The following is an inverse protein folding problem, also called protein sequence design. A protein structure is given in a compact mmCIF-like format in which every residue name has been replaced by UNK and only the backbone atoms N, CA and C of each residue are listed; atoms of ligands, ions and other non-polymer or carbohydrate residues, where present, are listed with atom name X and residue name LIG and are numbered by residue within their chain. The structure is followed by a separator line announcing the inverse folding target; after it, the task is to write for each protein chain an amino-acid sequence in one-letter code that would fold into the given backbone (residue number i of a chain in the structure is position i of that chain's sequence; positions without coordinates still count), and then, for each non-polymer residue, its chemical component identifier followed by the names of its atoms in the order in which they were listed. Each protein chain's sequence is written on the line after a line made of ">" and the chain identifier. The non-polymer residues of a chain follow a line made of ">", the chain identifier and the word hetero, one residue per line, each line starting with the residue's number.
data_IF_979096570701
#
_entry.id   IF_979096570701
#
_cell.length_a   1.000
_cell.length_b   1.000
_cell.length_c   1.000
_cell.angle_alpha   90.00
_cell.angle_beta   90.00
_cell.angle_gamma   90.00
#
_symmetry.space_group_name_H-M   'P 1'
#
loop_
_entity.id
_entity.type
_entity.pdbx_description
1 polymer ?
#
# COMPACT_ATOMS: atom_id res chain seq x y z
N UNK A 1 5.91 46.70 9.45
CA UNK A 1 5.02 48.04 8.24
C UNK A 1 3.67 47.03 8.78
N UNK A 2 2.44 48.31 9.83
CA UNK A 2 0.86 47.30 10.72
C UNK A 2 0.38 47.73 8.84
N UNK A 3 -0.39 47.38 8.95
CA UNK A 3 -1.53 47.99 7.62
C UNK A 3 -2.93 48.33 8.74
N UNK A 4 -3.12 49.49 8.94
CA UNK A 4 -3.91 50.23 9.24
C UNK A 4 -5.89 49.54 8.33
N UNK A 5 -6.06 48.96 9.40
CA UNK A 5 -7.17 48.54 9.05
C UNK A 5 -8.86 49.59 9.16
N UNK A 6 -9.36 50.30 7.94
CA UNK A 6 -10.20 51.44 8.43
C UNK A 6 -11.68 51.23 9.21
N UNK A 7 -11.67 51.23 10.22
CA UNK A 7 -12.34 50.56 10.87
C UNK A 7 -14.29 51.95 11.12
N UNK A 8 -14.11 52.32 10.11
CA UNK A 8 -15.58 53.24 9.63
C UNK A 8 -16.44 52.97 8.60
N UNK A 9 -16.88 52.14 8.16
CA UNK A 9 -17.81 51.97 7.11
C UNK A 9 -19.26 51.25 7.60
N UNK A 10 -19.08 51.41 8.80
CA UNK A 10 -20.45 50.85 9.38
C UNK A 10 -21.36 51.52 9.97
N UNK A 11 -21.23 53.13 9.71
CA UNK A 11 -22.57 53.91 10.80
C UNK A 11 -23.57 54.37 9.87
N UNK A 12 -23.98 53.55 8.42
CA UNK A 12 -25.12 54.49 7.77
C UNK A 12 -25.79 53.37 6.36
N UNK A 13 -25.85 52.24 7.23
CA UNK A 13 -26.91 51.61 6.44
C UNK A 13 -28.27 51.18 7.20
N UNK A 14 -29.10 51.82 5.92
CA UNK A 14 -30.28 52.37 6.59
C UNK A 14 -31.56 51.47 7.28
N UNK A 15 -32.18 51.41 8.06
CA UNK A 15 -33.32 49.99 8.75
C UNK A 15 -33.23 49.26 7.47
N UNK A 16 -33.19 49.62 6.29
CA UNK A 16 -34.41 48.99 5.10
C UNK A 16 -33.55 48.56 4.75
N UNK A 17 -32.27 48.74 4.54
CA UNK A 17 -30.93 48.06 3.95
C UNK A 17 -30.99 46.76 4.74
N UNK A 18 -30.34 46.71 5.81
CA UNK A 18 -30.61 45.86 7.27
C UNK A 18 -31.30 45.04 6.81
N UNK A 19 -32.48 44.97 7.03
CA UNK A 19 -33.94 44.50 6.35
C UNK A 19 -33.81 43.27 5.20
N UNK A 20 -33.13 44.29 4.49
CA UNK A 20 -32.40 43.43 2.97
C UNK A 20 -31.67 42.07 3.18
N UNK A 21 -30.51 43.07 3.75
CA UNK A 21 -29.64 41.71 4.17
C UNK A 21 -30.27 40.65 4.39
N UNK A 22 -30.74 40.82 5.83
CA UNK A 22 -31.47 39.65 6.58
C UNK A 22 -31.86 38.89 5.34
N UNK A 23 -33.06 39.10 5.33
CA UNK A 23 -33.56 38.50 4.04
C UNK A 23 -32.78 37.54 2.60
N UNK A 24 -31.70 38.39 2.16
CA UNK A 24 -30.97 37.77 1.63
C UNK A 24 -29.80 36.47 2.47
N UNK A 25 -29.84 36.96 3.67
CA UNK A 25 -28.74 35.92 4.04
C UNK A 25 -29.70 34.22 4.61
N UNK A 26 -31.08 34.66 4.68
CA UNK A 26 -32.05 33.69 5.26
C UNK A 26 -32.58 32.95 4.07
N UNK A 27 -32.89 33.44 3.04
CA UNK A 27 -32.88 33.40 1.67
C UNK A 27 -31.96 32.22 0.81
N UNK A 28 -30.90 32.44 1.03
CA UNK A 28 -28.95 31.48 0.66
C UNK A 28 -29.15 30.21 1.95
N UNK A 29 -29.19 30.39 3.15
CA UNK A 29 -29.44 29.66 3.95
C UNK A 29 -30.51 28.84 3.63
N UNK A 30 -31.61 28.72 3.42
CA UNK A 30 -32.91 27.84 3.12
C UNK A 30 -32.25 27.32 1.58
N UNK A 31 -31.64 27.96 0.58
CA UNK A 31 -30.87 27.08 -0.59
C UNK A 31 -30.20 26.33 -0.17
N UNK A 32 -28.96 26.73 0.68
CA UNK A 32 -28.25 25.66 1.21
C UNK A 32 -28.38 24.32 1.36
N UNK A 33 -29.47 24.57 2.74
CA UNK A 33 -30.59 23.36 3.07
C UNK A 33 -30.91 22.28 2.07
N UNK A 34 -31.99 23.27 1.45
CA UNK A 34 -32.77 22.08 0.26
C UNK A 34 -31.12 21.93 -0.98
N UNK A 35 -30.10 22.22 -1.34
CA UNK A 35 -29.30 21.71 -1.60
C UNK A 35 -28.61 20.82 -0.86
N UNK A 36 -28.53 20.87 0.23
CA UNK A 36 -28.28 19.03 0.88
C UNK A 36 -29.14 18.23 1.06
N UNK A 37 -30.57 18.48 1.10
CA UNK A 37 -31.12 17.44 1.34
C UNK A 37 -31.74 17.32 -0.12
N UNK A 38 -31.43 17.29 -1.28
CA UNK A 38 -31.29 16.71 -2.69
C UNK A 38 -30.52 16.22 -3.04
N UNK A 39 -28.98 16.52 -2.29
CA UNK A 39 -27.91 15.86 -2.59
C UNK A 39 -27.79 14.16 -1.93
N UNK A 40 -28.48 14.68 -1.02
CA UNK A 40 -28.44 13.36 -0.10
C UNK A 40 -29.66 12.21 -0.74
N UNK A 41 -30.43 12.76 -1.01
CA UNK A 41 -31.93 11.95 -2.01
C UNK A 41 -31.28 11.56 -3.09
N UNK A 42 -30.62 11.97 -4.20
CA UNK A 42 -30.03 11.74 -4.83
C UNK A 42 -28.79 10.33 -4.90
N UNK A 43 -28.18 10.80 -3.45
CA UNK A 43 -27.00 9.65 -3.26
C UNK A 43 -28.05 8.27 -2.80
N UNK A 44 -29.19 8.40 -2.02
CA UNK A 44 -30.02 6.85 -1.56
C UNK A 44 -30.56 6.53 -3.13
N UNK A 45 -30.82 7.72 -3.96
CA UNK A 45 -31.51 6.97 -4.75
C UNK A 45 -30.83 6.38 -6.39
N UNK A 46 -29.50 6.50 -6.29
CA UNK A 46 -28.74 6.56 -7.49
C UNK A 46 -27.29 4.56 -6.68
N UNK A 47 -27.56 4.76 -4.90
CA UNK A 47 -27.04 3.93 -4.37
C UNK A 47 -28.16 2.61 -4.75
N UNK A 48 -29.03 3.00 -5.10
CA UNK A 48 -29.82 1.11 -4.87
C UNK A 48 -29.88 0.73 -6.45
N UNK A 49 -29.52 1.32 -7.57
CA UNK A 49 -29.35 0.65 -9.18
C UNK A 49 -27.84 0.80 -9.62
N UNK A 50 -26.68 0.75 -8.92
CA UNK A 50 -25.33 0.20 -9.31
C UNK A 50 -24.64 0.04 -8.03
N UNK A 51 -25.18 -1.09 -7.28
CA UNK A 51 -24.08 -2.04 -6.80
C UNK A 51 -23.84 -2.87 -8.17
N UNK A 52 -23.07 -1.99 -9.31
CA UNK A 52 -22.27 -3.12 -10.07
C UNK A 52 -21.24 -3.39 -8.72
N UNK A 53 -21.63 -5.49 -8.39
CA UNK A 53 -20.72 -6.15 -7.48
C UNK A 53 -19.07 -5.46 -7.78
N UNK A 54 -18.48 -4.49 -7.11
CA UNK A 54 -17.71 -4.20 -6.61
C UNK A 54 -17.46 -5.32 -5.35
N UNK A 55 -17.45 -6.44 -5.85
CA UNK A 55 -16.58 -7.92 -5.61
C UNK A 55 -15.19 -6.98 -5.12
N UNK A 56 -15.20 -6.52 -4.00
CA UNK A 56 -13.81 -6.58 -3.40
C UNK A 56 -13.07 -7.56 -3.81
N UNK A 57 -11.81 -7.57 -4.85
CA UNK A 57 -11.15 -8.47 -4.89
C UNK A 57 -10.70 -9.53 -3.99
N UNK A 58 -11.43 -10.04 -3.33
CA UNK A 58 -11.10 -11.02 -2.12
C UNK A 58 -9.82 -11.72 -2.39
N UNK A 59 -8.10 -11.00 -1.73
CA UNK A 59 -7.20 -11.04 -1.93
C UNK A 59 -6.83 -12.55 -2.08
N UNK A 60 -6.81 -13.12 -3.34
CA UNK A 60 -6.40 -14.23 -3.96
C UNK A 60 -6.28 -15.22 -2.96
N UNK A 61 -6.54 -16.03 -1.98
CA UNK A 61 -5.84 -16.51 -0.74
C UNK A 61 -5.13 -17.44 -1.62
N UNK A 62 -3.74 -17.62 -0.75
CA UNK A 62 -3.04 -18.63 -1.40
C UNK A 62 -3.41 -20.15 -1.37
N UNK A 63 -3.11 -20.68 -2.59
CA UNK A 63 -3.85 -21.78 -2.99
C UNK A 63 -3.27 -23.25 -1.80
N UNK A 64 -3.84 -24.04 -1.51
CA UNK A 64 -3.72 -24.74 -0.24
C UNK A 64 -2.79 -26.05 -1.31
N UNK A 65 -2.07 -26.95 -0.53
CA UNK A 65 -1.09 -27.94 -1.60
C UNK A 65 -2.03 -28.86 -2.23
N UNK A 66 -3.31 -29.52 -1.95
CA UNK A 66 -4.06 -30.31 -2.54
C UNK A 66 -5.01 -29.64 -3.83
N UNK A 67 -5.02 -28.11 -3.80
CA UNK A 67 -5.34 -27.13 -5.39
C UNK A 67 -4.04 -27.30 -6.15
N UNK A 68 -3.21 -27.07 -5.74
CA UNK A 68 -1.68 -27.06 -6.69
C UNK A 68 -1.29 -28.29 -7.14
N UNK A 69 -2.06 -29.48 -5.85
CA UNK A 69 -1.91 -31.01 -6.61
C UNK A 69 -2.73 -30.99 -7.79
N UNK A 70 -4.30 -30.85 -7.58
CA UNK A 70 -5.45 -30.67 -8.34
C UNK A 70 -4.41 -29.79 -9.76
N UNK A 71 -4.14 -28.54 -9.77
CA UNK A 71 -4.07 -28.18 -11.08
C UNK A 71 -2.90 -28.54 -11.67
N UNK A 72 -1.61 -29.31 -11.10
CA UNK A 72 -0.88 -30.04 -11.71
C UNK A 72 -1.15 -31.58 -12.37
N UNK A 73 -1.60 -32.24 -11.62
CA UNK A 73 -2.32 -33.76 -12.18
C UNK A 73 -3.54 -33.86 -12.14
N UNK A 74 -4.28 -33.26 -12.16
CA UNK A 74 -6.45 -33.05 -12.45
C UNK A 74 -6.13 -33.91 -13.55
N UNK A 75 -5.37 -33.97 -14.92
CA UNK A 75 -6.01 -34.39 -16.26
C UNK A 75 -5.58 -35.85 -16.16
N UNK A 76 -4.50 -36.20 -15.39
CA UNK A 76 -4.08 -37.55 -15.49
C UNK A 76 -4.24 -38.63 -14.48
N UNK A 77 -4.71 -38.33 -12.79
CA UNK A 77 -4.97 -38.61 -12.17
C UNK A 77 -6.21 -38.35 -11.50
N UNK A 78 -7.15 -37.41 -11.44
CA UNK A 78 -8.12 -37.05 -10.59
C UNK A 78 -9.36 -37.67 -11.68
N UNK A 79 -8.91 -36.91 -12.83
CA UNK A 79 -10.36 -36.88 -13.99
C UNK A 79 -10.74 -38.09 -14.53
N UNK A 80 -9.98 -39.49 -14.71
CA UNK A 80 -10.15 -40.44 -15.26
C UNK A 80 -11.51 -40.94 -13.50
N UNK A 81 -11.13 -40.74 -12.51
CA UNK A 81 -11.51 -41.49 -11.57
C UNK A 81 -12.89 -40.81 -11.57
N UNK A 82 -12.86 -39.56 -11.73
CA UNK A 82 -13.99 -38.58 -11.59
C UNK A 82 -15.23 -39.12 -12.64
N UNK A 83 -14.76 -38.88 -13.86
CA UNK A 83 -15.54 -39.83 -15.51
C UNK A 83 -16.11 -41.51 -15.10
N UNK A 84 -15.10 -42.03 -14.31
CA UNK A 84 -16.09 -43.51 -14.46
C UNK A 84 -16.82 -43.55 -13.48
N UNK A 85 -16.96 -42.83 -12.25
CA UNK A 85 -17.91 -42.33 -11.32
C UNK A 85 -18.99 -41.42 -11.77
N UNK A 86 -18.77 -41.35 -12.89
CA UNK A 86 -19.92 -40.07 -13.63
C UNK A 86 -20.40 -41.31 -14.43
N UNK A 87 -19.95 -41.86 -14.81
CA UNK A 87 -20.34 -43.23 -16.08
C UNK A 87 -21.01 -44.23 -15.34
N UNK A 88 -21.09 -44.38 -14.42
CA UNK A 88 -21.21 -45.23 -13.32
C UNK A 88 -22.31 -45.06 -12.60
N UNK A 89 -22.96 -43.59 -12.89
CA UNK A 89 -24.24 -43.18 -12.18
C UNK A 89 -24.31 -42.66 -10.80
N UNK A 90 -23.18 -43.34 -10.14
CA UNK A 90 -22.63 -43.12 -8.61
C UNK A 90 -22.62 -41.79 -7.94
N UNK A 91 -22.79 -40.53 -9.03
CA UNK A 91 -22.68 -39.35 -8.49
C UNK A 91 -23.79 -38.09 -9.28
N UNK A 92 -24.90 -37.47 -8.48
CA UNK A 92 -25.34 -36.43 -9.18
C UNK A 92 -24.80 -35.47 -10.17
N UNK A 93 -25.07 -34.81 -11.13
CA UNK A 93 -24.25 -33.33 -11.17
C UNK A 93 -24.45 -32.54 -10.84
N UNK A 94 -24.99 -32.42 -9.88
CA UNK A 94 -24.97 -31.35 -8.58
C UNK A 94 -23.73 -31.36 -7.43
N UNK A 95 -23.51 -33.24 -7.18
CA UNK A 95 -22.56 -33.28 -6.49
C UNK A 95 -21.09 -33.62 -7.07
N UNK A 96 -20.77 -33.24 -8.21
CA UNK A 96 -19.57 -33.08 -9.31
C UNK A 96 -18.38 -32.59 -8.09
N UNK A 97 -18.55 -31.54 -8.11
CA UNK A 97 -17.59 -30.71 -7.52
C UNK A 97 -17.22 -31.55 -6.43
N UNK A 98 -18.07 -31.50 -5.34
CA UNK A 98 -17.77 -32.62 -3.90
C UNK A 98 -17.07 -34.12 -4.54
N UNK A 99 -17.39 -34.86 -5.41
CA UNK A 99 -17.00 -35.75 -6.17
C UNK A 99 -15.28 -35.66 -5.98
N UNK A 100 -15.04 -34.45 -7.03
CA UNK A 100 -13.92 -34.04 -7.51
C UNK A 100 -12.56 -33.78 -6.21
N UNK A 101 -12.75 -32.49 -5.24
CA UNK A 101 -12.44 -32.85 -4.17
C UNK A 101 -12.00 -33.57 -3.17
N UNK A 102 -13.28 -34.88 -3.00
CA UNK A 102 -12.96 -36.43 -2.68
C UNK A 102 -11.77 -36.76 -3.50
N UNK A 103 -11.87 -37.37 -4.53
CA UNK A 103 -10.93 -37.80 -4.98
C UNK A 103 -9.35 -37.29 -5.25
N UNK A 104 -9.86 -36.14 -5.64
CA UNK A 104 -8.35 -35.20 -5.61
C UNK A 104 -7.51 -35.37 -3.78
N UNK A 105 -8.43 -35.05 -2.56
CA UNK A 105 -7.83 -35.53 -1.29
C UNK A 105 -7.54 -36.80 -1.36
N UNK A 106 -8.06 -38.04 -1.83
CA UNK A 106 -7.82 -39.61 -1.66
C UNK A 106 -6.11 -39.45 -2.31
N UNK A 107 -6.41 -39.17 -3.97
CA UNK A 107 -5.42 -39.65 -4.59
C UNK A 107 -4.10 -38.69 -3.83
N UNK A 108 -4.06 -37.14 -3.61
CA UNK A 108 -2.90 -36.65 -2.69
C UNK A 108 -2.43 -37.41 -1.57
N UNK A 109 -3.31 -38.23 -0.70
CA UNK A 109 -3.18 -39.04 0.46
C UNK A 109 -2.24 -40.13 -0.02
N UNK A 110 -2.38 -40.79 -0.85
CA UNK A 110 -1.97 -41.71 -1.38
C UNK A 110 -0.71 -41.80 -2.64
N UNK A 111 -0.76 -40.82 -2.67
CA UNK A 111 0.46 -40.28 -3.83
C UNK A 111 2.00 -40.31 -2.81
N UNK A 112 2.91 -40.70 -4.10
CA UNK A 112 4.38 -40.76 -2.92
C UNK A 112 5.27 -39.74 -2.43
N UNK A 113 5.71 -39.80 -1.93
CA UNK A 113 6.63 -38.63 -0.89
C UNK A 113 7.21 -37.94 -2.03
N UNK A 114 7.84 -38.20 -2.96
CA UNK A 114 8.51 -37.29 -4.17
C UNK A 114 7.36 -36.00 -4.59
N UNK A 115 6.15 -37.13 -4.84
CA UNK A 115 5.14 -36.08 -5.24
C UNK A 115 4.51 -34.90 -4.43
N UNK A 116 4.49 -35.28 -3.01
CA UNK A 116 4.37 -34.69 -2.41
C UNK A 116 5.24 -33.50 -2.10
N UNK A 117 6.69 -33.63 -1.86
CA UNK A 117 7.78 -32.94 -2.05
C UNK A 117 7.57 -32.11 -3.29
N UNK A 118 7.47 -32.59 -4.48
CA UNK A 118 7.37 -31.69 -5.47
C UNK A 118 6.00 -30.27 -5.35
N UNK A 119 5.27 -30.76 -4.71
CA UNK A 119 3.88 -30.05 -4.08
C UNK A 119 3.93 -29.05 -3.57
N UNK A 120 4.94 -29.34 -2.57
CA UNK A 120 4.99 -28.31 -1.45
C UNK A 120 6.53 -26.82 -1.66
N UNK A 121 7.12 -27.72 -3.03
CA UNK A 121 8.03 -26.94 -3.54
C UNK A 121 7.30 -25.68 -3.98
N UNK A 122 6.83 -26.37 -5.35
CA UNK A 122 5.70 -25.35 -6.33
C UNK A 122 4.51 -24.59 -5.29
N UNK A 123 4.05 -24.79 -4.04
CA UNK A 123 3.29 -24.05 -3.33
C UNK A 123 4.30 -23.50 -2.72
N UNK A 124 5.28 -23.21 -2.12
CA UNK A 124 6.76 -22.18 -1.51
C UNK A 124 6.74 -21.05 -3.16
N UNK A 125 6.95 -21.97 -4.08
CA UNK A 125 7.42 -20.81 -5.22
C UNK A 125 6.20 -19.63 -6.01
N UNK A 126 4.96 -20.36 -5.18
CA UNK A 126 3.74 -19.67 -5.83
C UNK A 126 3.40 -18.74 -4.43
N UNK A 127 3.76 -18.68 -3.45
CA UNK A 127 3.95 -18.10 -2.60
C UNK A 127 5.09 -17.00 -2.74
N UNK A 128 6.11 -17.16 -2.78
CA UNK A 128 6.96 -16.46 -3.35
C UNK A 128 6.88 -15.25 -4.28
N UNK A 129 6.52 -15.99 -5.55
CA UNK A 129 5.90 -15.45 -6.88
C UNK A 129 4.88 -14.76 -6.27
N UNK A 130 4.54 -14.52 -5.89
CA UNK A 130 2.57 -13.93 -5.32
C UNK A 130 3.23 -12.17 -4.68
N UNK A 131 4.24 -12.80 -3.47
CA UNK A 131 5.04 -11.70 -3.20
C UNK A 131 6.14 -10.86 -3.92
N UNK A 132 6.68 -11.70 -4.63
CA UNK A 132 7.15 -10.86 -5.99
C UNK A 132 6.91 -10.27 -7.14
N UNK A 133 5.51 -10.70 -7.64
CA UNK A 133 4.58 -9.99 -8.07
C UNK A 133 3.82 -8.95 -7.64
N UNK A 134 3.61 -9.09 -6.78
CA UNK A 134 2.77 -7.47 -6.07
C UNK A 134 4.17 -6.44 -6.14
N UNK A 135 5.57 -6.91 -6.67
CA UNK A 135 6.61 -5.98 -7.02
C UNK A 135 6.79 -5.76 -8.19
N UNK A 136 6.15 -6.41 -9.04
CA UNK A 136 6.23 -6.03 -11.17
C UNK A 136 5.55 -5.23 -11.80
N UNK A 137 4.97 -4.08 -10.82
CA UNK A 137 5.39 -2.76 -11.39
C UNK A 137 6.52 -1.97 -11.30
N UNK A 138 7.71 -2.65 -12.19
CA UNK A 138 9.27 -2.50 -11.73
C UNK A 138 9.43 -1.35 -12.77
N UNK A 139 8.97 -0.80 -13.55
CA UNK A 139 8.99 0.63 -14.02
C UNK A 139 8.31 1.71 -13.03
N UNK A 140 7.17 1.47 -12.63
CA UNK A 140 6.73 2.37 -11.65
C UNK A 140 7.03 2.82 -10.50
N UNK A 141 7.57 1.42 -9.85
CA UNK A 141 7.92 1.92 -8.47
C UNK A 141 9.86 1.93 -8.26
N UNK A 142 10.63 1.57 -9.14
CA UNK A 142 11.69 2.50 -9.23
C UNK A 142 11.47 4.04 -9.76
N UNK A 143 10.75 4.42 -10.46
CA UNK A 143 9.89 6.11 -10.74
C UNK A 143 9.66 6.46 -9.01
N UNK A 144 8.99 5.44 -8.16
CA UNK A 144 8.38 5.97 -6.70
C UNK A 144 9.08 6.08 -5.33
N UNK A 145 10.46 4.90 -5.65
CA UNK A 145 11.58 5.21 -5.03
C UNK A 145 12.24 6.31 -5.26
N UNK A 146 12.84 6.53 -6.13
CA UNK A 146 13.60 8.23 -6.67
C UNK A 146 12.55 9.21 -6.46
N UNK A 147 11.31 9.00 -6.56
CA UNK A 147 10.44 10.69 -5.72
C UNK A 147 10.26 10.85 -4.02
N UNK A 148 10.33 9.73 -2.98
CA UNK A 148 10.52 9.32 -1.79
C UNK A 148 10.95 10.46 -1.06
N UNK A 149 12.24 11.09 -1.50
CA UNK A 149 12.80 11.96 -0.44
C UNK A 149 12.22 13.30 -1.24
N UNK A 150 11.76 14.06 -2.55
CA UNK A 150 11.41 14.79 -2.90
C UNK A 150 9.85 14.56 -2.52
N UNK A 151 9.23 14.25 -2.10
CA UNK A 151 7.79 14.11 -1.23
C UNK A 151 8.58 14.68 0.59
N UNK A 152 9.10 13.80 1.00
CA UNK A 152 9.75 13.88 2.47
C UNK A 152 9.98 15.33 2.33
N UNK A 153 10.65 15.85 1.36
CA UNK A 153 11.50 17.49 1.40
C UNK A 153 9.98 18.12 1.32
N UNK A 154 8.78 18.39 0.74
CA UNK A 154 8.29 18.98 0.72
C UNK A 154 6.75 18.72 1.47
N UNK A 155 6.82 17.50 2.58
CA UNK A 155 6.19 17.37 3.60
C UNK A 155 7.13 18.54 4.78
N UNK A 156 8.40 17.90 4.95
CA UNK A 156 9.09 18.92 6.31
C UNK A 156 9.38 20.22 5.51
N UNK A 157 9.53 20.75 4.72
CA UNK A 157 8.82 22.27 4.14
C UNK A 157 7.73 22.87 5.02
N UNK A 158 6.58 22.21 4.16
CA UNK A 158 5.47 22.68 5.13
C UNK A 158 5.47 22.69 6.50
N UNK A 159 6.03 21.88 7.02
CA UNK A 159 6.23 21.66 8.62
C UNK A 159 7.50 22.21 9.28
N UNK A 160 8.22 22.29 8.68
CA UNK A 160 9.01 23.63 9.26
C UNK A 160 8.98 24.72 9.20
N UNK A 161 7.57 25.39 8.20
CA UNK A 161 7.02 26.68 7.72
C UNK A 161 6.06 27.07 8.73
N UNK A 162 5.47 25.70 8.97
CA UNK A 162 4.16 26.09 9.92
C UNK A 162 4.65 25.93 11.65
N UNK A 163 5.90 25.03 11.79
CA UNK A 163 6.40 25.11 13.49
C UNK A 163 7.50 26.38 13.49
N UNK A 164 7.76 27.59 12.53
CA UNK A 164 8.40 28.57 12.68
C UNK A 164 10.15 27.97 12.52
N UNK A 165 10.27 26.86 11.81
CA UNK A 165 11.69 26.53 11.41
C UNK A 165 12.03 25.51 12.32
N UNK A 166 11.52 24.30 12.95
CA UNK A 166 12.06 23.42 13.09
C UNK A 166 12.74 22.68 12.15
N UNK A 167 13.48 21.76 12.91
CA UNK A 167 14.48 20.57 11.88
C UNK A 167 13.66 19.13 12.04
N UNK A 168 13.63 18.23 10.56
CA UNK A 168 13.25 17.55 10.57
C UNK A 168 14.23 16.23 10.01
N UNK A 169 14.00 14.74 10.62
CA UNK A 169 15.05 14.03 10.32
C UNK A 169 14.39 12.97 10.67
N UNK A 170 14.47 12.05 9.69
CA UNK A 170 13.92 10.64 9.06
C UNK A 170 14.61 9.40 9.26
N UNK A 171 14.62 8.68 9.36
CA UNK A 171 15.27 6.90 9.30
C UNK A 171 14.18 6.19 8.84
N UNK A 172 14.55 5.66 7.85
CA UNK A 172 13.56 4.19 7.24
C UNK A 172 14.18 3.26 7.03
N UNK A 173 13.37 2.53 6.09
CA UNK A 173 14.57 0.82 6.44
C UNK A 173 13.35 0.02 6.50
N UNK A 174 13.70 -0.95 5.16
CA UNK A 174 12.65 -2.26 4.72
C UNK A 174 12.85 -3.29 3.60
N UNK A 175 12.53 -4.49 3.42
CA UNK A 175 13.18 -4.62 1.97
C UNK A 175 12.87 -4.37 1.05
N UNK A 176 14.01 -3.90 0.22
CA UNK A 176 14.21 -3.30 -1.20
C UNK A 176 13.17 -4.47 -2.11
N UNK A 177 11.48 -4.07 -2.82
CA UNK A 177 10.87 -4.98 -3.83
C UNK A 177 11.94 -5.78 -4.95
N UNK A 178 12.81 -4.40 -5.70
CA UNK A 178 13.64 -4.56 -6.38
C UNK A 178 14.91 -5.72 -6.28
N UNK A 179 15.46 -5.77 -5.36
CA UNK A 179 16.65 -6.22 -4.27
C UNK A 179 16.20 -7.50 -3.88
N UNK A 180 15.61 -8.29 -4.57
CA UNK A 180 14.91 -10.19 -4.03
C UNK A 180 14.49 -10.14 -2.51
N UNK A 181 14.27 -8.31 -1.53
CA UNK A 181 13.82 -8.31 -0.32
C UNK A 181 15.55 -8.36 0.86
N UNK A 182 16.78 -8.11 -0.26
CA UNK A 182 17.59 -7.28 0.77
C UNK A 182 17.00 -5.85 1.63
N UNK A 183 17.53 -5.64 2.49
CA UNK A 183 17.38 -5.00 3.35
C UNK A 183 18.06 -3.53 3.35
N UNK A 184 17.45 -2.26 2.47
CA UNK A 184 17.66 -1.19 2.40
C UNK A 184 17.12 -0.36 3.39
N UNK A 185 17.91 0.74 3.82
CA UNK A 185 18.06 1.45 4.63
C UNK A 185 18.25 3.12 4.26
N UNK A 186 16.78 4.32 4.47
CA UNK A 186 17.32 5.47 3.99
C UNK A 186 17.20 6.51 5.13
N UNK A 187 17.84 7.71 4.92
CA UNK A 187 17.76 8.63 6.11
C UNK A 187 17.26 9.85 5.48
N UNK A 188 16.56 10.46 5.52
CA UNK A 188 16.27 12.34 4.77
C UNK A 188 16.63 13.08 6.38
N UNK A 189 16.70 14.40 6.34
CA UNK A 189 17.00 15.29 6.77
C UNK A 189 16.84 16.82 6.44
N UNK A 190 15.85 17.53 6.43
CA UNK A 190 15.69 19.10 6.21
C UNK A 190 15.77 19.61 7.69
N UNK A 191 16.17 20.61 6.86
CA UNK A 191 17.11 21.83 7.69
C UNK A 191 18.61 21.81 8.19
N UNK A 192 19.08 22.64 8.09
CA UNK A 192 20.77 23.15 8.26
C UNK A 192 21.39 23.69 9.66
N UNK A 193 22.44 23.71 10.16
CA UNK A 193 23.03 24.52 10.86
C UNK A 193 23.28 25.95 10.37
N UNK A 194 24.34 26.70 11.49
CA UNK A 194 24.54 27.88 10.66
C UNK A 194 25.55 27.70 9.87
N UNK A 195 26.25 26.80 9.24
CA UNK A 195 27.24 26.42 8.66
C UNK A 195 26.86 25.56 7.18
N UNK A 196 25.43 25.66 7.57
CA UNK A 196 24.50 25.24 6.09
C UNK A 196 24.37 23.43 6.06
N UNK A 197 25.03 23.05 7.22
CA UNK A 197 25.87 21.54 7.14
C UNK A 197 24.12 20.88 7.57
N UNK A 198 23.31 19.44 6.98
CA UNK A 198 22.27 19.05 7.83
C UNK A 198 22.53 18.14 8.70
N UNK A 199 21.69 17.40 9.48
CA UNK A 199 21.88 16.84 10.44
C UNK A 199 22.69 15.60 10.26
N UNK A 200 22.50 14.74 9.53
CA UNK A 200 23.80 13.90 8.84
C UNK A 200 25.23 14.48 8.62
N UNK A 201 25.44 15.50 7.66
CA UNK A 201 26.91 15.84 7.98
C UNK A 201 27.09 16.69 8.82
N UNK A 202 26.53 16.86 10.22
CA UNK A 202 27.08 17.72 10.95
C UNK A 202 27.20 16.50 11.94
N UNK A 203 26.94 15.64 12.15
CA UNK A 203 27.07 14.55 13.14
C UNK A 203 27.98 13.16 12.94
N UNK A 204 29.28 13.73 13.51
CA UNK A 204 30.51 12.33 13.36
C UNK A 204 30.06 11.06 13.43
N UNK A 205 30.14 9.98 12.24
CA UNK A 205 30.32 9.05 12.57
C UNK A 205 28.60 8.75 12.49
N UNK A 206 28.10 9.61 12.03
CA UNK A 206 26.16 9.49 11.87
C UNK A 206 25.68 8.13 11.24
N UNK A 207 26.12 7.56 10.45
CA UNK A 207 25.82 6.06 9.99
C UNK A 207 26.18 5.10 10.95
N UNK A 208 27.28 5.26 11.48
CA UNK A 208 27.56 4.28 12.29
C UNK A 208 26.73 4.22 14.04
N UNK A 209 26.33 5.48 14.21
CA UNK A 209 25.91 5.78 15.44
C UNK A 209 24.31 5.94 14.99
N UNK A 210 23.85 5.88 14.07
CA UNK A 210 22.42 5.53 13.52
C UNK A 210 21.41 4.81 12.84
N UNK A 211 22.17 4.76 11.72
CA UNK A 211 22.17 3.90 10.89
C UNK A 211 22.49 2.57 10.76
N UNK A 212 23.07 2.30 11.31
CA UNK A 212 23.42 0.75 11.86
C UNK A 212 22.62 -0.07 12.61
N UNK A 213 22.41 0.67 13.91
CA UNK A 213 21.74 0.08 14.79
C UNK A 213 20.10 -0.14 14.63
N UNK A 214 19.58 0.64 13.53
CA UNK A 214 18.76 1.08 12.90
C UNK A 214 18.40 -0.27 11.53
N UNK A 215 19.19 -0.64 11.00
CA UNK A 215 19.69 -1.94 10.21
C UNK A 215 19.91 -2.61 10.44
N UNK A 216 20.11 -2.96 11.92
CA UNK A 216 20.26 -4.42 12.54
C UNK A 216 19.03 -4.46 12.95
N UNK A 217 18.15 -3.31 13.50
CA UNK A 217 16.78 -3.71 13.68
C UNK A 217 15.83 -4.08 13.05
N UNK A 218 15.65 -3.70 11.47
CA UNK A 218 14.87 -3.83 10.18
C UNK A 218 14.74 -5.23 10.36
N UNK A 219 15.46 -6.29 10.15
CA UNK A 219 15.61 -7.86 10.08
C UNK A 219 14.44 -8.42 10.93
N UNK A 220 14.59 -7.54 12.07
CA UNK A 220 13.70 -8.21 12.75
C UNK A 220 12.16 -8.14 13.02
N UNK A 221 11.77 -6.99 12.61
CA UNK A 221 10.30 -6.77 11.77
C UNK A 221 10.26 -7.52 10.77
N UNK A 222 11.25 -7.88 9.59
CA UNK A 222 10.52 -8.61 8.40
C UNK A 222 11.36 -9.57 8.47
N UNK A 223 10.65 -10.98 9.45
CA UNK A 223 11.30 -12.32 9.46
C UNK A 223 10.65 -13.30 8.08
N UNK A 224 10.08 -12.98 7.30
CA UNK A 224 9.84 -13.83 6.07
C UNK A 224 11.10 -13.06 4.89
N UNK A 225 11.93 -11.97 5.09
CA UNK A 225 13.15 -11.73 4.15
C UNK A 225 14.24 -12.33 4.86
N UNK A 226 14.25 -13.59 5.27
CA UNK A 226 15.79 -14.34 6.14
C UNK A 226 16.08 -14.98 4.23
N UNK A 227 16.16 -14.65 3.25
CA UNK A 227 16.70 -15.36 2.07
C UNK A 227 18.19 -14.73 1.74
N UNK A 228 19.00 -15.17 2.20
CA UNK A 228 20.58 -14.48 1.70
C UNK A 228 21.01 -13.03 2.41
N UNK A 229 21.52 -12.81 3.52
CA UNK A 229 22.34 -11.15 3.63
C UNK A 229 23.53 -11.22 2.87
N UNK A 230 23.53 -10.72 1.55
CA UNK A 230 24.58 -10.37 0.94
C UNK A 230 25.16 -9.19 1.09
N UNK A 231 26.10 -9.22 2.10
CA UNK A 231 26.43 -7.60 2.49
C UNK A 231 27.55 -7.22 1.72
N UNK A 232 26.35 -6.65 0.72
CA UNK A 232 27.37 -5.62 -0.62
C UNK A 232 26.70 -4.13 -0.30
N UNK A 233 28.39 -3.58 0.79
CA UNK A 233 28.10 -2.64 0.62
C UNK A 233 28.67 -1.70 -0.26
N UNK A 234 27.45 -1.30 -0.95
CA UNK A 234 27.56 -0.41 -2.21
C UNK A 234 27.45 0.83 -1.32
N UNK A 235 28.61 1.38 -0.98
CA UNK A 235 28.33 2.47 -0.55
C UNK A 235 28.83 3.26 -2.18
N UNK A 236 27.50 3.39 -2.50
CA UNK A 236 27.60 4.95 -3.42
C UNK A 236 28.14 5.91 -2.99
N UNK A 237 29.81 6.44 -3.80
CA UNK A 237 30.42 8.03 -2.98
C UNK A 237 29.48 9.17 -3.86
N UNK A 238 28.03 9.22 -4.37
CA UNK A 238 27.77 10.05 -5.22
C UNK A 238 26.09 10.18 -5.13
N UNK A 239 25.23 9.81 -3.75
CA UNK A 239 23.99 10.44 -3.52
C UNK A 239 23.62 11.38 -2.31
N UNK A 240 25.10 12.39 -2.64
CA UNK A 240 24.56 13.82 -2.44
C UNK A 240 23.94 14.30 -3.66
N UNK A 241 22.60 14.32 -3.33
CA UNK A 241 21.97 15.42 -4.08
C UNK A 241 21.83 16.92 -3.28
N UNK A 242 22.78 17.51 -3.61
CA UNK A 242 22.64 18.73 -3.80
C UNK A 242 21.82 19.83 -4.84
N UNK A 243 20.44 19.79 -4.40
CA UNK A 243 19.83 20.39 -5.49
C UNK A 243 19.49 22.16 -4.53
N UNK A 244 20.86 22.48 -5.12
CA UNK A 244 20.58 24.21 -4.69
C UNK A 244 19.47 24.66 -5.99
N UNK A 245 18.61 24.95 -5.08
CA UNK A 245 17.48 25.94 -5.65
C UNK A 245 16.87 26.27 -4.52
#
# INVERSE_FOLDING_TARGET
>A
MRMLVPTNLAKTLSSSSMKWLHLILQQTHLNQQNKKVKLWEWFQNNSKGKVAAQQHAQGTQDLKEVEVYSKLHYKSKVKPLVSDALKKNLVQPTQRLSAVWQHTTDCFADESEEIKKEIWEETASQRCQKIGQCCWRESENKRRSLSLPMILGQVFEELSALTGGWHYSVVMGGADPLCEGDIMTLSYHHGKTADGLSFGASTPNFHKQYLLPFEQYVPWTHPWCFFTVHASSLIHPNLTLSSTY
#
